data_IF_961305993595
#
_entry.id   IF_961305993595
#
_cell.length_a   1.000
_cell.length_b   1.000
_cell.length_c   1.000
_cell.angle_alpha   90.00
_cell.angle_beta   90.00
_cell.angle_gamma   90.00
#
_symmetry.space_group_name_H-M   'P 1'
#
loop_
_entity.id
_entity.type
_entity.pdbx_description
1 polymer ?
#
# COMPACT_ATOMS: atom_id res chain seq x y z
N UNK A 1 0.73 14.25 -10.36
CA UNK A 1 -0.60 13.06 -10.00
C UNK A 1 -1.21 13.02 -11.09
N UNK A 2 -1.48 11.64 -11.39
CA UNK A 2 -2.81 11.31 -12.50
C UNK A 2 -3.91 12.13 -12.55
N UNK A 3 -4.88 12.77 -11.16
CA UNK A 3 -5.70 13.75 -11.66
C UNK A 3 -5.18 15.51 -10.82
N UNK A 4 -3.67 15.59 -10.90
CA UNK A 4 -3.19 16.42 -10.73
C UNK A 4 -3.02 17.98 -11.59
N UNK A 5 -3.49 18.91 -11.29
CA UNK A 5 -3.26 19.99 -12.39
C UNK A 5 -3.00 20.83 -11.54
N UNK A 6 -1.90 21.93 -12.72
CA UNK A 6 -1.09 23.18 -12.38
C UNK A 6 -1.31 23.85 -13.95
N UNK A 7 -1.23 25.27 -13.56
CA UNK A 7 -1.00 26.14 -14.70
C UNK A 7 0.46 26.31 -15.15
N UNK A 8 1.27 25.94 -14.92
CA UNK A 8 2.69 25.86 -15.59
C UNK A 8 2.73 24.56 -16.17
N UNK A 9 2.91 24.68 -17.30
CA UNK A 9 2.90 23.48 -18.02
C UNK A 9 5.01 22.83 -17.26
N UNK A 10 6.18 23.57 -17.05
CA UNK A 10 7.04 23.33 -16.53
C UNK A 10 7.27 22.62 -15.30
N UNK A 11 6.17 23.06 -14.81
CA UNK A 11 5.93 22.75 -13.12
C UNK A 11 5.82 21.52 -13.02
N UNK A 12 6.79 20.31 -11.71
CA UNK A 12 6.29 19.26 -11.33
C UNK A 12 5.92 19.15 -10.43
N UNK A 13 6.12 20.04 -9.56
CA UNK A 13 5.57 20.06 -7.74
C UNK A 13 4.78 21.45 -7.84
N UNK A 14 3.68 21.55 -6.75
CA UNK A 14 3.05 22.85 -6.33
C UNK A 14 1.62 22.50 -7.21
N UNK A 15 1.32 21.57 -7.28
CA UNK A 15 -0.13 21.07 -8.34
C UNK A 15 -1.10 20.62 -7.21
N UNK A 16 -2.51 21.20 -7.75
CA UNK A 16 -3.62 21.17 -7.21
C UNK A 16 -3.87 19.31 -7.30
N UNK A 17 -3.76 18.18 -6.59
CA UNK A 17 -4.16 16.59 -6.19
C UNK A 17 -5.75 16.90 -6.79
N UNK A 18 -6.57 15.50 -7.32
CA UNK A 18 -7.87 15.31 -7.08
C UNK A 18 -8.72 16.24 -7.69
N UNK A 19 -8.23 17.24 -8.48
CA UNK A 19 -8.68 18.17 -9.60
C UNK A 19 -9.62 17.68 -10.54
N UNK A 20 -9.19 16.61 -11.58
CA UNK A 20 -9.28 15.75 -12.90
C UNK A 20 -10.13 14.60 -12.30
N UNK A 21 -11.41 15.01 -12.60
CA UNK A 21 -12.58 14.11 -12.58
C UNK A 21 -12.21 12.29 -13.62
N UNK A 22 -12.78 11.33 -13.36
CA UNK A 22 -12.33 10.01 -13.82
C UNK A 22 -12.58 10.22 -15.23
N UNK A 23 -14.10 10.24 -15.50
CA UNK A 23 -14.16 10.24 -16.49
C UNK A 23 -13.53 11.46 -17.96
N UNK A 24 -12.46 12.42 -17.24
CA UNK A 24 -11.58 13.23 -17.72
C UNK A 24 -10.32 12.32 -18.10
N UNK A 25 -10.02 11.73 -17.20
CA UNK A 25 -8.89 10.59 -17.69
C UNK A 25 -9.44 9.63 -18.78
N UNK A 26 -10.09 8.92 -18.67
CA UNK A 26 -10.73 7.64 -19.49
C UNK A 26 -10.92 8.57 -20.68
N UNK A 27 -11.31 10.06 -21.28
CA UNK A 27 -11.39 10.45 -22.50
C UNK A 27 -9.85 11.30 -22.71
N UNK A 28 -9.28 11.17 -22.09
CA UNK A 28 -8.13 11.82 -22.24
C UNK A 28 -6.91 10.54 -22.94
N UNK A 29 -7.75 9.35 -22.86
CA UNK A 29 -6.57 8.04 -23.56
C UNK A 29 -7.69 7.71 -24.28
N UNK A 30 -8.07 7.72 -25.22
CA UNK A 30 -9.03 6.93 -26.02
C UNK A 30 -8.76 5.71 -26.46
N UNK A 31 -7.33 5.41 -26.80
CA UNK A 31 -7.34 3.69 -26.63
C UNK A 31 -7.33 2.66 -25.88
N UNK A 32 -7.49 3.40 -24.42
CA UNK A 32 -7.90 2.09 -23.55
C UNK A 32 -9.16 1.35 -24.22
N UNK A 33 -10.26 2.20 -24.79
CA UNK A 33 -11.12 1.25 -25.26
C UNK A 33 -11.24 -0.13 -26.24
N UNK A 34 -10.15 -0.10 -26.96
CA UNK A 34 -9.57 -1.13 -27.75
C UNK A 34 -9.13 -2.03 -26.64
N UNK A 35 -9.00 -2.07 -25.70
CA UNK A 35 -8.33 -3.02 -24.50
C UNK A 35 -9.25 -3.83 -23.91
N UNK A 36 -10.32 -3.27 -23.51
CA UNK A 36 -11.81 -3.38 -22.80
C UNK A 36 -13.16 -2.40 -22.86
N UNK A 37 -13.67 -2.93 -22.81
CA UNK A 37 -15.45 -2.02 -22.06
C UNK A 37 -14.98 -1.47 -20.57
N UNK A 38 -14.72 -0.45 -20.86
CA UNK A 38 -14.33 0.41 -19.51
C UNK A 38 -15.52 1.73 -19.11
N UNK A 39 -15.75 1.20 -17.58
CA UNK A 39 -16.88 2.03 -16.76
C UNK A 39 -15.71 2.80 -15.74
N UNK A 40 -16.23 3.63 -15.47
CA UNK A 40 -15.39 4.84 -14.83
C UNK A 40 -16.44 5.10 -13.35
N UNK A 41 -15.97 5.03 -12.09
CA UNK A 41 -16.58 5.47 -11.13
C UNK A 41 -15.51 6.60 -9.97
N UNK A 42 -16.16 7.86 -9.82
CA UNK A 42 -15.62 8.57 -8.94
C UNK A 42 -15.70 8.00 -6.81
N UNK A 43 -14.31 7.17 -6.79
CA UNK A 43 -14.90 6.46 -5.14
C UNK A 43 -14.89 7.74 -4.34
N UNK A 44 -13.59 8.85 -4.35
CA UNK A 44 -13.09 9.72 -3.83
C UNK A 44 -12.48 10.93 -4.66
N UNK A 45 -12.07 12.21 -4.12
CA UNK A 45 -11.45 12.91 -4.89
C UNK A 45 -10.45 13.99 -3.78
N UNK A 46 -9.51 12.98 -3.59
CA UNK A 46 -8.22 13.39 -2.66
C UNK A 46 -7.03 13.49 -2.30
N UNK A 47 -6.13 14.42 -2.20
CA UNK A 47 -4.90 13.98 -2.34
C UNK A 47 -4.65 12.49 -1.67
N UNK A 48 -3.65 11.85 -1.56
CA UNK A 48 -3.13 10.71 -1.20
C UNK A 48 -2.75 10.84 -0.15
N UNK A 49 -2.30 11.55 0.50
CA UNK A 49 -1.88 12.26 2.00
C UNK A 49 -2.92 12.11 2.79
N UNK A 50 -4.08 12.38 2.32
CA UNK A 50 -5.17 12.10 2.76
C UNK A 50 -6.25 10.88 3.14
N UNK A 51 -5.46 10.32 2.55
CA UNK A 51 -6.52 8.84 2.57
C UNK A 51 -6.72 8.15 3.61
N UNK A 52 -7.94 7.65 4.26
CA UNK A 52 -8.67 7.28 5.41
C UNK A 52 -9.25 6.13 5.28
N UNK A 53 -9.12 5.55 6.55
CA UNK A 53 -9.81 4.02 6.86
C UNK A 53 -11.14 3.98 6.31
N UNK A 54 -11.82 5.20 5.73
CA UNK A 54 -13.06 4.34 5.49
C UNK A 54 -13.28 4.35 4.05
N UNK A 55 -12.27 5.46 3.16
CA UNK A 55 -11.97 4.92 1.62
C UNK A 55 -11.80 3.47 1.39
N UNK A 56 -10.58 2.96 1.85
CA UNK A 56 -9.89 1.97 1.94
C UNK A 56 -10.98 0.90 2.29
N UNK A 57 -11.75 0.62 3.30
CA UNK A 57 -13.02 0.10 3.66
C UNK A 57 -14.17 0.11 2.47
N UNK A 58 -14.35 1.31 1.62
CA UNK A 58 -15.62 1.33 0.73
C UNK A 58 -15.12 0.97 -0.96
N UNK A 59 -13.68 1.17 -0.67
CA UNK A 59 -12.73 0.55 -2.10
C UNK A 59 -12.91 -0.86 -1.93
N UNK A 60 -12.69 -1.94 -0.64
CA UNK A 60 -12.28 -2.77 -0.87
C UNK A 60 -13.50 -3.40 -1.06
N UNK A 61 -14.50 -3.53 -0.45
CA UNK A 61 -16.04 -3.65 -0.63
C UNK A 61 -16.78 -3.51 -2.20
N UNK A 62 -16.49 -2.16 -2.36
CA UNK A 62 -17.01 -2.00 -3.83
C UNK A 62 -16.45 -2.99 -4.81
N UNK A 63 -14.84 -3.55 -4.50
CA UNK A 63 -14.16 -4.39 -5.88
C UNK A 63 -14.68 -5.33 -5.29
N UNK A 64 -14.55 -5.79 -4.29
CA UNK A 64 -15.15 -7.36 -4.27
C UNK A 64 -16.84 -7.50 -4.65
N UNK A 65 -17.43 -6.51 -4.16
CA UNK A 65 -19.12 -6.33 -5.74
C UNK A 65 -19.21 -6.04 -6.44
N UNK A 66 -17.93 -5.76 -7.35
CA UNK A 66 -18.08 -5.63 -9.15
C UNK A 66 -17.85 -6.75 -9.70
N UNK A 67 -16.59 -7.47 -8.43
CA UNK A 67 -16.27 -9.15 -9.31
C UNK A 67 -17.07 -9.60 -9.13
N UNK A 68 -18.31 -9.81 -7.99
CA UNK A 68 -19.66 -10.49 -7.74
C UNK A 68 -20.67 -10.57 -9.14
N UNK A 69 -20.24 -8.92 -9.57
CA UNK A 69 -21.81 -8.93 -10.55
C UNK A 69 -20.92 -9.07 -12.27
N UNK A 70 -19.79 -9.54 -12.07
CA UNK A 70 -19.06 -10.35 -13.28
C UNK A 70 -18.10 -9.48 -13.86
N UNK A 71 -17.71 -8.35 -13.69
CA UNK A 71 -16.44 -7.68 -14.35
C UNK A 71 -14.80 -8.10 -14.07
N UNK A 72 -14.34 -8.31 -15.04
CA UNK A 72 -13.02 -8.91 -15.13
C UNK A 72 -11.88 -7.97 -14.44
N UNK A 73 -11.95 -7.21 -14.67
CA UNK A 73 -10.54 -6.48 -13.68
C UNK A 73 -10.75 -5.08 -13.15
N UNK A 74 -9.86 -4.57 -12.89
CA UNK A 74 -10.25 -3.13 -11.76
C UNK A 74 -8.66 -2.33 -11.86
N UNK A 75 -9.09 -0.98 -12.67
CA UNK A 75 -7.94 -0.02 -12.11
C UNK A 75 -8.80 1.06 -11.60
N UNK A 76 -7.52 0.82 -10.52
CA UNK A 76 -7.56 2.46 -9.44
C UNK A 76 -6.66 3.47 -9.63
N UNK A 77 -7.19 4.23 -10.11
CA UNK A 77 -6.11 5.62 -10.20
C UNK A 77 -6.08 6.49 -9.01
N UNK A 78 -4.63 6.14 -8.28
CA UNK A 78 -4.49 6.95 -7.21
C UNK A 78 -3.36 7.84 -7.28
N UNK A 79 -3.38 9.20 -5.93
CA UNK A 79 -1.93 9.69 -5.43
C UNK A 79 -1.08 8.68 -5.07
N UNK A 80 0.30 9.49 -5.81
CA UNK A 80 1.39 8.58 -5.50
C UNK A 80 2.09 8.04 -3.98
N UNK A 81 1.18 8.94 -3.36
CA UNK A 81 2.30 9.14 -1.75
C UNK A 81 2.09 8.11 -1.00
N UNK A 82 0.90 7.52 -1.14
CA UNK A 82 0.46 6.17 -0.11
C UNK A 82 0.04 5.11 -1.19
N UNK A 83 -0.22 5.01 -2.53
CA UNK A 83 -0.25 4.08 -2.90
C UNK A 83 0.02 3.10 -2.83
N UNK A 84 1.54 2.56 -2.06
CA UNK A 84 1.93 1.12 -1.71
C UNK A 84 0.98 0.60 -0.56
N UNK A 85 0.72 1.63 0.18
CA UNK A 85 -0.64 1.37 1.41
C UNK A 85 -1.97 1.03 0.84
N UNK A 86 -2.26 1.39 -0.01
CA UNK A 86 -3.57 1.26 -0.90
C UNK A 86 -3.43 -0.02 -0.95
N UNK A 87 -2.61 -0.35 -2.17
CA UNK A 87 -2.51 -1.18 -2.88
C UNK A 87 -2.02 -2.51 -1.91
N UNK A 88 -1.74 -2.71 -0.88
CA UNK A 88 -1.10 -3.58 0.49
C UNK A 88 -2.43 -3.91 1.12
N UNK A 89 -3.12 -2.65 1.40
CA UNK A 89 -4.48 -3.04 2.03
C UNK A 89 -5.60 -4.18 0.71
N UNK A 90 -5.70 -3.54 -0.17
CA UNK A 90 -6.20 -4.16 -0.95
C UNK A 90 -5.89 -5.66 -1.44
N UNK A 91 -4.14 -5.99 -1.51
CA UNK A 91 -4.17 -7.59 -1.67
C UNK A 91 -4.37 -7.92 -0.58
N UNK A 92 -4.38 -7.86 0.77
CA UNK A 92 -5.16 -8.40 1.59
C UNK A 92 -6.82 -8.80 1.92
N UNK A 93 -7.50 -7.69 1.39
CA UNK A 93 -8.95 -7.80 2.10
C UNK A 93 -10.10 -8.00 0.56
N UNK A 94 -9.02 -8.09 -1.20
CA UNK A 94 -9.95 -8.28 -2.19
C UNK A 94 -10.65 -10.20 -2.20
N UNK A 95 -11.01 -10.69 -2.87
CA UNK A 95 -11.77 -11.98 -2.36
C UNK A 95 -11.58 -12.88 -3.51
N UNK A 96 -10.60 -12.22 -4.47
CA UNK A 96 -11.24 -13.02 -6.11
C UNK A 96 -9.55 -12.86 -6.12
N UNK A 97 -9.46 -13.89 -7.67
CA UNK A 97 -7.94 -14.18 -8.25
C UNK A 97 -8.13 -12.70 -9.52
N UNK A 98 -9.21 -11.93 -9.98
CA UNK A 98 -9.49 -11.20 -10.85
C UNK A 98 -8.37 -9.90 -11.12
N UNK A 99 -7.56 -9.33 -11.76
CA UNK A 99 -6.73 -8.59 -11.43
C UNK A 99 -6.92 -6.81 -10.83
N UNK A 100 -6.45 -6.62 -10.13
CA UNK A 100 -6.57 -5.11 -9.83
C UNK A 100 -5.34 -4.53 -9.82
N UNK A 101 -5.36 -3.38 -10.30
CA UNK A 101 -4.38 -2.61 -10.77
C UNK A 101 -4.37 -1.27 -10.28
N UNK A 102 -3.61 -0.77 -9.29
CA UNK A 102 -3.52 0.78 -9.44
C UNK A 102 -2.47 1.34 -10.07
N UNK A 103 -2.39 2.41 -10.54
CA UNK A 103 -1.78 3.52 -11.24
C UNK A 103 -1.82 4.51 -10.87
N UNK A 104 -0.90 5.56 -11.02
CA UNK A 104 -0.61 7.23 -10.53
C UNK A 104 0.14 7.70 -11.82
N UNK A 105 0.88 8.89 -11.41
CA UNK A 105 1.52 9.77 -12.22
C UNK A 105 2.39 10.64 -11.17
N UNK A 106 4.16 10.79 -11.77
CA UNK A 106 4.62 11.53 -10.73
C UNK A 106 4.54 13.08 -11.44
N UNK A 107 4.22 13.29 -12.60
CA UNK A 107 4.30 14.42 -12.90
C UNK A 107 2.44 14.84 -13.38
N UNK A 108 1.95 16.28 -12.51
CA UNK A 108 0.46 16.93 -13.34
C UNK A 108 -0.17 16.53 -14.66
N UNK A 109 -1.33 16.44 -14.70
CA UNK A 109 -1.97 16.37 -16.56
C UNK A 109 -1.36 17.19 -17.55
N UNK A 110 -0.80 18.23 -16.80
CA UNK A 110 -0.63 19.93 -17.40
C UNK A 110 0.76 19.89 -18.02
N UNK A 111 1.49 18.76 -17.18
CA UNK A 111 3.10 18.83 -17.73
C UNK A 111 3.54 18.80 -18.90
N UNK A 112 4.50 19.13 -19.59
CA UNK A 112 5.21 18.41 -20.54
C UNK A 112 6.16 17.40 -20.24
N UNK A 113 5.76 16.58 -20.93
CA UNK A 113 5.74 14.87 -20.82
C UNK A 113 5.52 13.93 -19.72
N UNK A 114 4.01 14.72 -19.51
CA UNK A 114 3.07 13.74 -18.06
C UNK A 114 3.31 12.38 -18.52
N UNK A 115 3.66 11.40 -17.40
CA UNK A 115 3.28 10.10 -17.76
C UNK A 115 2.10 9.47 -16.96
N UNK A 116 1.29 10.46 -17.10
CA UNK A 116 -0.12 9.56 -16.65
C UNK A 116 -1.19 9.09 -17.54
N UNK A 117 -1.25 9.64 -18.90
CA UNK A 117 -1.61 8.99 -20.13
C UNK A 117 -1.22 7.73 -20.54
N UNK A 118 -0.16 7.50 -20.56
CA UNK A 118 0.46 6.12 -20.88
C UNK A 118 0.76 5.39 -19.10
N UNK A 119 0.77 5.87 -18.11
CA UNK A 119 0.35 4.63 -16.82
C UNK A 119 -0.92 3.90 -17.00
N UNK A 120 -1.57 5.12 -17.04
CA UNK A 120 -2.93 4.88 -17.42
C UNK A 120 -3.42 3.45 -18.94
N UNK A 121 -3.07 3.84 -19.83
CA UNK A 121 -2.94 2.85 -20.86
C UNK A 121 -2.52 1.32 -20.53
N UNK A 122 -0.93 1.62 -20.06
CA UNK A 122 -0.48 0.17 -19.27
C UNK A 122 -1.49 -0.19 -18.09
N UNK A 123 -1.82 0.33 -17.04
CA UNK A 123 -2.79 -0.23 -16.45
C UNK A 123 -3.97 -0.79 -16.94
N UNK A 124 -4.92 -0.20 -17.74
CA UNK A 124 -5.80 -1.16 -18.69
C UNK A 124 -5.05 -2.21 -19.58
N UNK A 125 -4.18 -2.35 -20.03
CA UNK A 125 -3.68 -3.33 -20.51
C UNK A 125 -3.36 -4.37 -19.77
N UNK A 126 -2.89 -4.30 -18.79
CA UNK A 126 -2.50 -5.35 -17.49
C UNK A 126 -3.70 -5.86 -16.88
N UNK A 127 -4.81 -4.66 -16.68
CA UNK A 127 -5.75 -5.37 -16.10
C UNK A 127 -6.69 -6.23 -17.38
N UNK A 128 -6.68 -6.16 -18.20
CA UNK A 128 -7.01 -6.54 -19.23
C UNK A 128 -6.25 -8.38 -19.68
N UNK A 129 -5.61 -8.24 -19.25
CA UNK A 129 -4.26 -9.39 -19.51
C UNK A 129 -5.01 -10.83 -18.70
N UNK A 130 -4.74 -11.68 -19.65
CA UNK A 130 -5.58 -13.08 -19.01
C UNK A 130 -4.14 -13.57 -17.86
N UNK A 131 -2.65 -13.73 -18.39
CA UNK A 131 -1.80 -13.71 -17.24
C UNK A 131 -2.04 -12.70 -15.97
N UNK A 132 -2.61 -12.01 -15.82
CA UNK A 132 -2.59 -11.15 -14.58
C UNK A 132 -3.72 -11.67 -13.47
N UNK A 133 -4.47 -12.80 -14.07
CA UNK A 133 -5.10 -13.42 -13.08
C UNK A 133 -4.23 -14.34 -12.11
N UNK A 134 -4.64 -14.22 -10.99
CA UNK A 134 -4.08 -14.76 -9.46
C UNK A 134 -2.26 -14.46 -9.22
N UNK A 135 -2.20 -12.89 -9.64
CA UNK A 135 -1.22 -11.98 -9.78
C UNK A 135 -1.29 -10.91 -8.42
N UNK A 136 -2.19 -11.38 -7.70
CA UNK A 136 -2.60 -10.03 -6.25
C UNK A 136 -2.94 -9.09 -6.91
N UNK A 137 -2.90 -8.10 -6.20
CA UNK A 137 -2.83 -6.12 -6.03
C UNK A 137 -1.59 -5.86 -6.94
N UNK A 138 -1.63 -5.40 -7.88
CA UNK A 138 -0.17 -4.71 -8.39
C UNK A 138 -0.15 -3.49 -8.86
N UNK A 139 0.71 -2.72 -8.76
CA UNK A 139 0.76 -1.40 -9.73
C UNK A 139 1.60 -1.26 -10.78
N UNK A 140 0.67 -0.56 -11.44
CA UNK A 140 1.33 0.07 -13.29
C UNK A 140 2.25 1.16 -12.57
N UNK A 141 3.54 1.22 -12.88
CA UNK A 141 3.86 2.66 -13.03
C UNK A 141 5.37 2.54 -14.02
N UNK A 142 5.60 3.56 -14.74
CA UNK A 142 6.48 3.70 -15.90
C UNK A 142 6.88 2.25 -16.12
N UNK A 143 6.36 1.63 -16.82
CA UNK A 143 6.06 0.36 -17.53
C UNK A 143 6.45 -0.62 -17.04
N UNK A 144 6.41 -0.55 -15.93
CA UNK A 144 7.12 -1.65 -14.65
C UNK A 144 5.45 -2.26 -13.85
N UNK A 145 5.84 -3.49 -13.89
CA UNK A 145 4.57 -4.04 -13.07
C UNK A 145 5.67 -4.35 -11.68
N UNK A 146 4.47 -3.81 -10.85
CA UNK A 146 5.17 -4.26 -9.34
C UNK A 146 3.98 -4.71 -8.60
N UNK A 147 4.69 -5.74 -7.81
CA UNK A 147 3.61 -6.38 -7.28
C UNK A 147 3.02 -5.54 -5.44
N UNK A 148 2.19 -5.59 -5.20
CA UNK A 148 1.39 -4.65 -3.80
C UNK A 148 1.96 -5.11 -2.60
N UNK A 149 3.31 -5.83 -2.73
CA UNK A 149 3.81 -6.52 -1.50
C UNK A 149 5.31 -6.12 -1.62
N UNK A 150 5.74 -5.52 -2.39
CA UNK A 150 7.01 -5.30 -3.00
C UNK A 150 7.35 -3.83 -2.83
N UNK A 151 6.46 -2.95 -3.97
CA UNK A 151 6.12 -1.92 -4.24
C UNK A 151 6.27 -1.12 -3.07
N UNK A 152 7.46 0.04 -3.39
CA UNK A 152 7.46 0.62 -2.66
C UNK A 152 8.33 2.11 -3.34
N UNK A 153 7.57 3.52 -2.85
CA UNK A 153 7.75 4.86 -3.57
C UNK A 153 9.19 5.23 -2.84
N UNK A 154 10.20 4.95 -3.77
CA UNK A 154 11.74 5.02 -3.61
C UNK A 154 12.71 6.20 -4.17
N UNK A 155 11.61 6.94 -4.47
CA UNK A 155 11.86 7.92 -5.29
C UNK A 155 10.64 9.91 -5.17
N UNK A 156 11.12 10.95 -4.70
CA UNK A 156 9.83 11.37 -4.16
C UNK A 156 9.32 12.66 -5.52
N UNK A 157 10.27 12.91 -6.53
CA UNK A 157 10.25 13.23 -8.09
C UNK A 157 10.03 12.81 -9.00
N UNK A 158 10.94 11.79 -9.32
CA UNK A 158 11.22 10.87 -10.54
C UNK A 158 9.93 10.07 -11.30
N UNK A 159 10.08 9.81 -12.57
CA UNK A 159 9.03 9.05 -13.20
C UNK A 159 9.15 7.85 -12.39
N UNK A 160 10.69 7.71 -12.81
CA UNK A 160 10.85 5.78 -11.84
C UNK A 160 10.67 6.27 -10.41
N UNK A 161 9.95 6.51 -9.71
CA UNK A 161 9.90 6.52 -8.52
C UNK A 161 9.20 5.41 -7.62
N UNK A 162 8.51 4.40 -8.15
CA UNK A 162 8.65 3.00 -7.71
C UNK A 162 9.36 1.73 -7.88
N UNK A 163 9.63 0.91 -6.78
CA UNK A 163 10.97 0.06 -7.03
C UNK A 163 10.13 -1.03 -6.11
N UNK A 164 10.73 -2.12 -6.30
CA UNK A 164 10.43 -3.58 -5.42
C UNK A 164 12.11 -4.23 -5.17
N UNK A 165 12.63 -3.48 -3.85
CA UNK A 165 14.01 -3.34 -3.65
C UNK A 165 14.36 -4.87 -3.46
N UNK A 166 13.86 -6.01 -2.36
CA UNK A 166 14.18 -7.00 -2.09
C UNK A 166 13.45 -8.03 -2.71
N UNK A 167 12.44 -7.71 -3.82
CA UNK A 167 11.65 -8.93 -4.56
C UNK A 167 11.25 -8.70 -6.19
N UNK A 168 11.93 -7.38 -6.53
CA UNK A 168 12.32 -7.04 -7.84
C UNK A 168 10.82 -7.02 -8.66
N UNK A 169 11.10 -6.64 -10.09
CA UNK A 169 9.18 -6.59 -10.25
C UNK A 169 8.63 -7.78 -11.27
N UNK A 170 7.42 -7.64 -10.58
CA UNK A 170 6.81 -9.09 -11.74
C UNK A 170 6.99 -9.03 -13.14
N UNK A 171 7.13 -7.96 -13.71
CA UNK A 171 6.97 -8.07 -15.23
C UNK A 171 6.96 -6.45 -15.78
N UNK A 172 7.21 -6.15 -17.08
CA UNK A 172 7.07 -5.05 -17.68
C UNK A 172 5.75 -4.66 -18.82
N UNK A 173 5.27 -3.81 -19.05
CA UNK A 173 4.66 -3.59 -20.03
C UNK A 173 5.29 -3.30 -21.29
N UNK A 174 5.31 -3.39 -22.42
CA UNK A 174 6.11 -2.85 -23.90
C UNK A 174 4.96 -2.81 -24.99
N UNK A 175 4.56 -1.74 -25.38
CA UNK A 175 3.51 -1.04 -26.44
C UNK A 175 2.26 -1.84 -25.94
N UNK A 176 1.71 -2.30 -24.58
CA UNK A 176 0.34 -2.79 -24.58
C UNK A 176 0.80 -3.81 -24.19
N UNK A 177 1.69 -4.69 -24.26
CA UNK A 177 1.78 -6.52 -24.15
C UNK A 177 2.47 -6.58 -22.41
N UNK A 178 1.94 -7.09 -22.37
CA UNK A 178 2.59 -7.35 -20.82
C UNK A 178 3.34 -9.00 -20.76
N UNK A 179 4.48 -8.76 -20.03
CA UNK A 179 5.59 -9.56 -19.99
C UNK A 179 5.45 -9.97 -18.21
N UNK A 180 5.69 -11.06 -17.93
CA UNK A 180 5.67 -11.70 -16.32
C UNK A 180 6.86 -12.68 -16.14
N UNK A 181 7.81 -12.08 -15.74
CA UNK A 181 9.24 -12.59 -15.34
C UNK A 181 9.04 -13.72 -13.71
N UNK A 182 8.34 -12.76 -12.82
CA UNK A 182 8.25 -13.19 -11.48
C UNK A 182 6.71 -13.51 -11.23
N UNK A 183 6.99 -14.10 -9.91
CA UNK A 183 5.59 -14.44 -9.03
C UNK A 183 5.71 -14.47 -8.11
N UNK A 184 4.38 -14.18 -7.24
CA UNK A 184 4.37 -13.97 -5.98
C UNK A 184 3.86 -15.01 -4.84
N UNK A 185 5.24 -15.55 -4.04
CA UNK A 185 5.01 -16.17 -3.02
C UNK A 185 4.20 -16.16 -2.42
N UNK A 186 3.86 -14.62 -1.62
CA UNK A 186 3.25 -14.61 -0.31
C UNK A 186 1.65 -14.97 -0.88
N UNK A 187 1.09 -15.73 0.21
CA UNK A 187 -0.34 -15.54 0.56
C UNK A 187 -0.98 -14.19 -0.13
N UNK A 188 -1.98 -13.76 -0.59
CA UNK A 188 -2.62 -12.73 -1.18
C UNK A 188 -4.35 -12.72 -1.84
N UNK A 189 -4.88 -11.80 -1.80
CA UNK A 189 -6.14 -11.91 -2.12
C UNK A 189 -6.93 -13.08 -1.68
N UNK A 190 -7.85 -13.87 -2.65
CA UNK A 190 -8.50 -14.56 -2.24
C UNK A 190 -7.84 -15.84 -0.89
N UNK A 191 -7.18 -16.14 -1.01
CA UNK A 191 -5.76 -16.88 0.15
C UNK A 191 -5.60 -16.36 1.34
N UNK A 192 -6.19 -14.62 1.35
CA UNK A 192 -6.27 -14.02 3.00
C UNK A 192 -7.56 -13.89 4.02
N UNK A 193 -7.35 -14.27 4.76
CA UNK A 193 -7.79 -14.22 6.04
C UNK A 193 -8.91 -13.00 6.22
N UNK A 194 -8.24 -11.59 5.79
CA UNK A 194 -9.03 -10.52 6.30
C UNK A 194 -10.43 -10.24 5.27
N UNK A 195 -11.42 -10.30 6.13
CA UNK A 195 -12.91 -9.90 5.67
C UNK A 195 -13.00 -8.85 6.28
N UNK A 196 -13.47 -7.91 5.23
CA UNK A 196 -13.97 -6.70 5.60
C UNK A 196 -14.60 -5.93 5.29
N UNK A 197 -15.96 -6.82 4.89
CA UNK A 197 -17.46 -6.73 4.10
C UNK A 197 -18.08 -5.87 4.99
N UNK A 198 -18.09 -6.61 6.72
CA UNK A 198 -18.96 -5.92 7.80
C UNK A 198 -18.26 -5.48 8.43
N UNK A 199 -17.13 -4.24 8.31
CA UNK A 199 -16.19 -3.67 9.13
C UNK A 199 -16.52 -2.43 8.78
N UNK A 200 -16.89 -1.02 9.60
CA UNK A 200 -17.05 -0.21 9.86
C UNK A 200 -15.65 0.98 9.91
N UNK A 201 -14.79 0.59 10.90
CA UNK A 201 -13.81 1.14 11.05
C UNK A 201 -12.46 -0.16 11.23
N UNK A 202 -11.28 0.48 11.30
CA UNK A 202 -10.35 -0.54 11.62
C UNK A 202 -9.83 -0.22 12.92
N UNK A 203 -8.64 -1.10 13.71
CA UNK A 203 -8.15 -0.60 14.65
C UNK A 203 -7.33 0.72 14.46
N UNK A 204 -7.14 1.39 16.03
CA UNK A 204 -5.71 2.29 15.60
C UNK A 204 -4.64 2.32 15.90
N UNK A 205 -3.74 1.83 14.98
CA UNK A 205 -2.45 1.58 14.85
C UNK A 205 -1.01 3.02 14.29
N UNK A 206 -0.74 2.92 14.59
CA UNK A 206 0.40 4.68 14.75
C UNK A 206 1.72 3.66 14.42
N UNK A 207 2.70 4.64 13.47
CA UNK A 207 4.06 4.31 13.65
C UNK A 207 4.62 5.16 14.13
N UNK A 208 5.91 4.79 14.81
CA UNK A 208 6.55 5.68 15.62
C UNK A 208 8.21 5.31 14.69
N UNK A 209 9.19 6.26 14.91
CA UNK A 209 10.46 6.51 14.11
C UNK A 209 11.46 6.51 15.51
N UNK A 210 12.31 5.80 15.44
CA UNK A 210 13.53 5.56 16.21
C UNK A 210 14.57 6.49 15.55
N UNK A 211 15.55 6.80 16.21
CA UNK A 211 16.87 8.07 16.39
C UNK A 211 17.71 8.28 16.91
N UNK A 212 18.42 9.12 16.93
CA UNK A 212 19.57 9.17 17.63
C UNK A 212 19.29 10.39 19.01
N UNK A 213 19.19 10.31 20.43
CA UNK A 213 18.71 10.97 21.25
C UNK A 213 17.12 11.01 21.30
N UNK A 214 16.23 10.08 21.36
CA UNK A 214 14.83 9.82 20.71
C UNK A 214 13.78 10.05 21.88
N UNK A 215 13.36 10.68 21.65
CA UNK A 215 12.32 11.48 23.00
C UNK A 215 11.10 10.74 22.56
N UNK A 216 10.86 9.94 21.23
CA UNK A 216 9.25 9.37 20.73
C UNK A 216 8.77 8.60 22.08
N UNK A 217 9.62 8.37 23.09
CA UNK A 217 8.62 7.11 24.79
C UNK A 217 7.31 8.08 25.09
N UNK A 218 7.77 9.21 24.88
CA UNK A 218 6.42 10.37 25.12
C UNK A 218 5.09 10.18 24.25
N UNK A 219 5.60 10.24 23.06
CA UNK A 219 4.75 9.42 22.06
C UNK A 219 4.30 8.65 21.97
N UNK A 220 4.75 7.37 22.55
CA UNK A 220 4.15 6.07 22.80
C UNK A 220 2.96 6.20 23.41
N UNK A 221 3.54 7.03 24.82
CA UNK A 221 2.54 6.54 25.84
C UNK A 221 1.16 7.21 25.83
N UNK A 222 1.05 8.80 24.69
CA UNK A 222 0.11 9.57 24.52
C UNK A 222 -0.62 8.92 23.62
N UNK A 223 -0.09 8.21 22.47
CA UNK A 223 -0.94 7.23 21.54
C UNK A 223 -1.90 6.54 22.56
N UNK A 224 -0.98 5.70 22.73
CA UNK A 224 -1.70 4.52 23.95
C UNK A 224 -2.28 5.00 24.75
N UNK A 225 -2.27 6.34 25.52
CA UNK A 225 -3.79 6.89 26.52
C UNK A 225 -4.89 7.55 25.25
N UNK A 226 -4.66 7.99 24.34
CA UNK A 226 -5.72 8.13 23.08
C UNK A 226 -6.20 6.84 22.42
N UNK A 227 -6.09 5.46 22.83
CA UNK A 227 -6.77 4.61 22.42
C UNK A 227 -6.07 3.67 21.20
N UNK A 228 -4.76 4.07 20.82
CA UNK A 228 -3.89 2.98 19.69
C UNK A 228 -4.17 1.94 20.12
N UNK A 229 -4.32 0.84 19.85
CA UNK A 229 -4.04 -0.62 19.89
C UNK A 229 -2.98 -1.28 19.77
N UNK A 230 -2.07 -0.95 18.09
CA UNK A 230 -0.71 -1.38 17.88
C UNK A 230 0.27 -0.32 17.63
N UNK A 231 1.49 -0.36 18.06
CA UNK A 231 2.96 0.30 17.05
C UNK A 231 3.30 -0.08 16.86
N UNK A 232 3.86 0.59 15.31
CA UNK A 232 4.92 -0.46 14.80
C UNK A 232 5.54 0.67 14.85
N UNK A 233 6.94 0.38 15.28
CA UNK A 233 8.19 0.84 15.18
C UNK A 233 9.13 1.07 13.78
N UNK A 234 9.54 2.14 13.47
CA UNK A 234 10.34 1.86 12.24
C UNK A 234 11.97 2.29 12.89
N UNK A 235 12.90 1.19 13.41
CA UNK A 235 13.36 0.84 13.58
C UNK A 235 14.86 1.41 13.25
N UNK A 236 15.75 1.66 13.43
CA UNK A 236 17.11 1.76 12.71
C UNK A 236 17.76 0.57 12.22
N UNK A 237 18.36 0.72 11.05
CA UNK A 237 19.42 -0.63 11.17
C UNK A 237 18.44 -1.77 10.74
N UNK A 238 18.43 -3.00 11.25
CA UNK A 238 17.74 -4.28 11.10
C UNK A 238 16.47 -4.33 12.55
N UNK A 239 16.54 -2.91 12.39
CA UNK A 239 14.97 -3.04 13.61
C UNK A 239 15.34 -2.42 15.45
N UNK A 240 16.18 -1.67 15.13
CA UNK A 240 17.13 -1.66 16.39
C UNK A 240 16.33 -0.19 16.83
N UNK A 241 15.61 0.05 18.82
CA UNK A 241 15.25 0.51 19.52
C UNK A 241 15.80 1.25 20.23
N UNK A 242 15.31 2.75 20.44
CA UNK A 242 16.12 3.11 21.41
C UNK A 242 15.70 3.08 22.78
N UNK A 243 16.88 2.74 23.77
CA UNK A 243 16.81 2.18 24.34
C UNK A 243 15.27 2.69 25.80
N UNK A 244 15.15 4.11 26.00
CA UNK A 244 14.15 4.82 26.43
C UNK A 244 12.32 4.82 25.69
N UNK A 245 12.45 4.21 24.20
CA UNK A 245 11.28 4.04 23.52
C UNK A 245 10.83 2.84 23.81
N UNK A 246 12.36 1.97 23.70
CA UNK A 246 11.89 0.45 24.09
C UNK A 246 11.57 -0.20 25.78
N UNK A 247 11.38 0.72 26.41
CA UNK A 247 11.61 0.88 27.51
C UNK A 247 9.91 0.96 28.19
N UNK A 248 9.56 2.01 27.82
CA UNK A 248 8.44 2.42 27.65
C UNK A 248 7.32 1.56 26.83
N UNK A 249 7.96 1.04 25.81
CA UNK A 249 7.13 0.03 24.54
C UNK A 249 6.31 -1.41 25.66
N UNK A 250 8.02 -1.60 26.43
CA UNK A 250 7.80 -3.10 26.91
C UNK A 250 6.76 -3.05 28.13
N UNK A 251 6.39 -1.49 28.66
CA UNK A 251 5.62 -1.27 29.65
C UNK A 251 4.61 -0.85 29.54
N UNK A 252 3.88 -0.72 28.21
CA UNK A 252 2.88 -0.75 27.16
C UNK A 252 2.15 -1.90 26.55
N UNK A 253 3.30 -2.82 25.96
CA UNK A 253 2.91 -4.69 26.15
C UNK A 253 2.22 -4.95 26.85
N UNK A 254 2.79 -4.83 28.53
CA UNK A 254 1.78 -5.67 29.54
C UNK A 254 1.00 -4.80 30.17
N UNK A 255 0.23 -3.70 29.12
CA UNK A 255 -0.79 -3.18 29.33
C UNK A 255 -1.80 -3.30 28.02
N UNK A 256 -1.14 -4.12 27.30
CA UNK A 256 -2.22 -4.83 25.95
C UNK A 256 -1.93 -4.22 24.97
N UNK A 257 -0.81 -3.45 24.70
CA UNK A 257 -0.45 -2.90 23.30
C UNK A 257 0.24 -3.62 22.31
N UNK A 258 0.09 -3.91 21.14
CA UNK A 258 0.66 -4.76 20.14
C UNK A 258 2.20 -4.00 19.78
N UNK A 259 3.00 -4.77 19.70
CA UNK A 259 4.27 -3.54 19.16
C UNK A 259 4.52 -4.57 18.18
N UNK A 260 4.65 -3.65 16.87
CA UNK A 260 5.63 -4.60 15.79
C UNK A 260 6.75 -3.36 15.21
N UNK A 261 7.84 -4.52 15.12
CA UNK A 261 9.17 -4.50 14.66
C UNK A 261 9.47 -3.60 13.35
N UNK A 262 9.64 -2.84 13.08
CA UNK A 262 10.14 -2.82 11.42
C UNK A 262 11.38 -1.66 11.24
N UNK A 263 11.71 -1.44 10.30
CA UNK A 263 12.72 -0.31 9.93
C UNK A 263 12.46 0.46 8.91
N UNK A 264 13.31 1.52 9.45
CA UNK A 264 13.33 3.00 8.57
C UNK A 264 13.90 2.85 7.39
N UNK A 265 14.82 1.89 7.87
CA UNK A 265 15.45 1.17 5.63
C UNK A 265 14.51 0.79 5.02
N UNK A 266 14.98 1.11 3.63
CA UNK A 266 13.71 0.82 3.02
C UNK A 266 14.08 -0.51 2.18
N UNK A 267 14.66 -1.53 2.56
CA UNK A 267 15.14 -2.19 1.93
C UNK A 267 15.51 -3.41 3.25
N UNK A 268 14.99 -5.04 3.32
CA UNK A 268 15.92 -5.77 4.16
C UNK A 268 15.26 -6.46 5.04
N UNK A 269 15.30 -7.15 6.02
CA UNK A 269 14.78 -7.72 7.32
C UNK A 269 15.20 -7.59 8.27
N UNK A 270 14.18 -7.30 9.51
CA UNK A 270 14.67 -7.27 10.56
C UNK A 270 14.65 -8.28 11.44
N UNK A 271 15.68 -7.91 12.31
CA UNK A 271 16.13 -9.08 13.06
C UNK A 271 15.65 -8.78 14.92
N UNK A 272 14.50 -9.27 15.24
CA UNK A 272 13.96 -9.25 16.65
C UNK A 272 14.55 -10.68 17.30
N UNK A 273 14.92 -10.19 18.73
CA UNK A 273 15.73 -11.06 19.22
C UNK A 273 14.87 -11.95 20.05
N UNK A 274 14.75 -13.36 20.38
CA UNK A 274 14.19 -13.98 21.14
C UNK A 274 13.91 -13.36 22.47
N UNK A 275 14.47 -13.18 23.25
CA UNK A 275 14.29 -11.86 24.46
C UNK A 275 13.18 -11.26 23.64
N UNK A 276 13.11 -10.11 22.98
CA UNK A 276 12.37 -9.25 22.83
C UNK A 276 10.85 -9.79 22.46
N UNK A 277 11.17 -11.32 21.51
CA UNK A 277 9.82 -12.05 21.19
C UNK A 277 8.92 -12.70 22.30
N UNK A 278 9.83 -12.67 23.61
CA UNK A 278 9.52 -13.46 24.72
C UNK A 278 8.62 -11.83 25.50
N UNK A 279 9.03 -11.15 25.49
CA UNK A 279 8.44 -9.73 25.85
C UNK A 279 6.84 -9.18 25.05
N UNK A 280 6.41 -10.13 24.13
CA UNK A 280 5.44 -9.48 22.94
C UNK A 280 6.15 -8.64 22.05
N UNK A 281 7.02 -7.97 21.78
CA UNK A 281 7.82 -7.69 20.34
C UNK A 281 7.83 -8.49 19.07
N UNK A 282 6.70 -8.24 17.98
CA UNK A 282 6.71 -8.80 16.79
C UNK A 282 7.34 -7.98 15.76
N UNK A 283 7.88 -9.28 15.02
CA UNK A 283 8.49 -8.71 14.06
C UNK A 283 7.91 -8.48 12.90
N UNK A 284 8.22 -7.45 11.78
CA UNK A 284 7.35 -7.10 10.48
C UNK A 284 7.99 -7.93 9.29
N UNK A 285 9.09 -8.68 9.91
CA UNK A 285 10.15 -9.40 8.90
C UNK A 285 10.21 -8.58 8.33
N UNK A 286 10.12 -8.44 6.20
CA UNK A 286 10.58 -7.68 5.55
C UNK A 286 9.72 -6.64 5.30
N UNK A 287 8.44 -5.90 5.70
CA UNK A 287 7.17 -5.10 5.72
C UNK A 287 8.22 -3.55 6.36
N UNK A 288 8.21 -2.83 4.96
CA UNK A 288 8.39 -1.14 6.01
C UNK A 288 7.08 -0.96 6.80
N UNK A 289 7.74 0.47 7.57
CA UNK A 289 6.82 0.57 8.63
C UNK A 289 5.18 0.65 8.18
N UNK A 290 4.73 1.16 7.14
CA UNK A 290 3.77 1.66 6.55
C UNK A 290 2.97 0.19 6.04
N UNK A 291 3.36 -0.93 6.02
CA UNK A 291 2.54 -1.85 5.12
C UNK A 291 2.41 -2.45 6.06
N UNK A 292 3.26 -2.77 7.22
CA UNK A 292 3.34 -3.49 8.73
C UNK A 292 2.02 -2.89 9.63
N UNK A 293 2.34 -1.66 9.63
CA UNK A 293 0.92 -0.96 10.06
C UNK A 293 -0.45 -1.39 9.42
N UNK A 294 -0.76 -1.56 7.88
CA UNK A 294 -1.52 -2.17 7.20
C UNK A 294 -2.27 -3.59 7.79
N UNK A 295 -1.10 -3.91 7.57
CA UNK A 295 -1.03 -5.71 8.32
C UNK A 295 -1.61 -5.76 9.56
N UNK A 296 -0.92 -5.27 10.85
CA UNK A 296 -1.45 -5.41 11.55
C UNK A 296 -2.67 -4.67 12.28
N UNK A 297 -3.42 -3.50 11.73
CA UNK A 297 -4.72 -3.01 11.68
C UNK A 297 -5.26 -4.17 11.10
N UNK A 298 -5.46 -4.97 10.17
CA UNK A 298 -6.12 -6.38 9.46
C UNK A 298 -6.04 -7.46 10.85
N UNK A 299 -4.67 -7.66 11.28
CA UNK A 299 -4.60 -8.76 12.25
C UNK A 299 -5.36 -8.47 13.37
N UNK A 300 -5.37 -7.13 13.80
CA UNK A 300 -6.35 -6.88 15.17
C UNK A 300 -7.32 -7.07 15.25
N UNK A 301 -7.98 -7.09 13.83
CA UNK A 301 -9.54 -7.11 14.01
C UNK A 301 -10.27 -8.70 13.94
N UNK A 302 -8.41 -9.90 14.11
CA UNK A 302 -9.13 -11.29 14.16
C UNK A 302 -8.06 -11.49 15.50
N UNK A 303 -7.51 -10.84 16.44
CA UNK A 303 -6.67 -11.76 17.19
C UNK A 303 -5.79 -10.20 17.97
N UNK A 304 -6.08 -10.72 19.25
CA UNK A 304 -4.95 -9.88 20.09
C UNK A 304 -3.60 -10.82 20.75
N UNK A 305 -3.36 -11.97 20.00
CA UNK A 305 -1.82 -12.38 20.10
C UNK A 305 -1.34 -12.98 19.71
N UNK A 306 0.20 -12.04 20.15
CA UNK A 306 1.27 -11.48 19.56
C UNK A 306 1.79 -12.86 18.39
N UNK A 307 1.52 -14.13 19.01
CA UNK A 307 2.05 -15.16 18.41
C UNK A 307 1.20 -15.76 17.03
N UNK A 308 0.13 -14.80 16.71
CA UNK A 308 -1.22 -15.20 15.76
C UNK A 308 -0.60 -14.53 15.35
N UNK A 309 -0.23 -13.16 15.56
CA UNK A 309 0.31 -11.86 14.58
C UNK A 309 1.13 -12.14 13.90
N UNK A 310 2.47 -12.48 14.60
CA UNK A 310 3.69 -12.71 14.20
C UNK A 310 3.04 -13.86 12.67
N UNK A 311 2.44 -14.82 13.04
CA UNK A 311 2.05 -16.05 11.62
C UNK A 311 1.91 -14.99 10.47
N UNK A 312 0.60 -14.02 10.62
CA UNK A 312 0.75 -13.62 9.79
C UNK A 312 1.63 -12.39 9.37
N UNK A 313 2.14 -12.17 9.53
CA UNK A 313 3.62 -10.96 9.05
C UNK A 313 4.55 -12.53 8.39
N UNK A 314 4.49 -13.77 9.29
CA UNK A 314 5.42 -14.60 8.12
C UNK A 314 4.64 -14.92 7.18
N UNK A 315 3.22 -15.18 6.61
CA UNK A 315 2.95 -15.56 5.70
C UNK A 315 2.32 -14.49 4.50
N UNK A 316 1.79 -12.98 4.73
CA UNK A 316 1.47 -11.81 4.04
C UNK A 316 2.67 -10.98 4.02
#
# INVERSE_FOLDING_TARGET
TIAGSIDSAVATTGYTAGVVGVDVLIKAVPQIQDLANISGEQVANIDSSNMRDEIWLKLAKKINKLFDEGVDGVVITHGTDTMEETAYFLNLTIKSDKPVVLVGAMRPSTAISADGPKNLYNAVALAADKEAKNKGVMVAMNDKILSARGVVKTHSLNVDAFSSPDFGDLGYIVDGKVFFYNNISKAHTKNSPFDVSKLTSLPKVDILYTYSNDGSAIAAKALFDNGTKGIVVAGSGAGSIHEDQKNTLKELIKQGLDVVVSSRVAAGRVAVSDADKKLGFISAEDLNPQKARVLLMLALTKTNDPKKIQEYFLKY
#
